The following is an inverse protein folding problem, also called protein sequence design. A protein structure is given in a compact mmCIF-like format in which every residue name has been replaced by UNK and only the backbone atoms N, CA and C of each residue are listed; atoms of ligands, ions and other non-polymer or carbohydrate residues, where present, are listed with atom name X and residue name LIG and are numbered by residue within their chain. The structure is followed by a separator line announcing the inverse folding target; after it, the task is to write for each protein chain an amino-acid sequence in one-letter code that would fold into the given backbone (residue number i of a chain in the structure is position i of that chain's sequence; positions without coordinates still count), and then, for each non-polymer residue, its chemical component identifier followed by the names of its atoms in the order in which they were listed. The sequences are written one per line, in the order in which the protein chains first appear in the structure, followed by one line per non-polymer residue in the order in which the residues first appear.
data_IF_461040208006
#
_entry.id   IF_461040208006
#
_cell.length_a   1.000
_cell.length_b   1.000
_cell.length_c   1.000
_cell.angle_alpha   90.00
_cell.angle_beta   90.00
_cell.angle_gamma   90.00
#
_symmetry.space_group_name_H-M   'P 1'
#
loop_
_entity.id
_entity.type
_entity.pdbx_description
1 polymer ?
#
# COMPACT_ATOMS: atom_id res chain seq x y z
N UNK A 1 3.95 13.83 -5.98
CA UNK A 1 5.20 12.21 -5.86
C UNK A 1 6.53 12.60 -5.73
N UNK A 2 7.04 13.28 -4.74
CA UNK A 2 8.39 13.69 -4.29
C UNK A 2 8.33 13.31 -2.99
N UNK A 3 7.36 12.42 -2.41
CA UNK A 3 7.46 12.46 -1.12
C UNK A 3 8.20 10.77 -0.37
N UNK A 4 8.46 9.84 -1.29
CA UNK A 4 8.75 8.78 -1.35
C UNK A 4 10.16 8.99 -1.16
N UNK A 5 11.08 10.01 -2.03
CA UNK A 5 12.39 9.86 -1.73
C UNK A 5 13.06 10.56 -0.72
N UNK A 6 11.95 10.78 0.69
CA UNK A 6 12.46 11.31 2.21
C UNK A 6 11.56 10.40 3.15
N UNK A 7 11.47 9.10 2.59
CA UNK A 7 11.18 7.61 3.59
C UNK A 7 12.06 7.05 4.35
N UNK A 8 12.85 7.01 5.33
CA UNK A 8 13.71 6.78 5.95
C UNK A 8 13.84 5.20 6.35
N UNK A 9 14.67 4.54 5.23
CA UNK A 9 14.69 3.07 4.89
C UNK A 9 15.97 3.04 5.65
N UNK A 10 16.00 1.53 6.31
CA UNK A 10 17.24 1.53 7.45
C UNK A 10 18.62 1.84 6.14
N UNK A 11 18.74 1.58 4.80
CA UNK A 11 19.58 1.82 3.92
C UNK A 11 20.12 3.59 3.77
N UNK A 12 19.30 4.49 4.64
CA UNK A 12 20.18 5.45 4.81
C UNK A 12 21.16 5.28 6.16
N UNK A 13 20.51 4.89 7.37
CA UNK A 13 21.00 4.36 8.20
C UNK A 13 22.84 3.40 8.01
N UNK A 14 22.83 2.68 6.92
CA UNK A 14 24.06 2.06 6.66
C UNK A 14 24.71 3.26 6.30
N UNK A 15 24.52 4.06 5.28
CA UNK A 15 25.28 4.95 5.06
C UNK A 15 25.81 6.06 5.95
N UNK A 16 25.56 5.97 7.29
CA UNK A 16 26.08 6.25 8.24
C UNK A 16 26.77 5.86 9.23
N UNK A 17 27.12 4.39 8.81
CA UNK A 17 28.10 3.43 9.25
C UNK A 17 27.08 2.60 10.96
N UNK A 18 26.03 2.67 11.27
CA UNK A 18 24.98 2.50 12.12
C UNK A 18 24.77 1.26 12.31
N UNK A 19 24.67 0.19 11.22
CA UNK A 19 24.11 -1.03 11.34
C UNK A 19 25.11 -1.98 10.43
N UNK A 20 25.31 -3.24 11.47
CA UNK A 20 25.70 -4.58 10.91
C UNK A 20 24.60 -5.33 9.83
N UNK A 21 23.26 -5.15 10.01
CA UNK A 21 22.04 -5.53 9.89
C UNK A 21 21.27 -4.85 9.00
N UNK A 22 21.71 -5.37 7.69
CA UNK A 22 20.57 -4.13 6.52
C UNK A 22 19.09 -5.11 6.14
N UNK A 23 19.43 -6.22 6.89
CA UNK A 23 17.73 -7.25 6.72
C UNK A 23 16.42 -6.77 6.75
N UNK A 24 15.72 -6.83 6.31
CA UNK A 24 14.17 -6.10 5.90
C UNK A 24 13.82 -6.80 7.23
N UNK A 25 13.32 -6.00 8.44
CA UNK A 25 12.20 -6.07 9.58
C UNK A 25 11.18 -6.79 9.07
N UNK A 26 10.46 -6.86 8.32
CA UNK A 26 9.37 -7.24 8.15
C UNK A 26 9.03 -9.19 7.94
N UNK A 27 10.49 -9.30 6.75
CA UNK A 27 10.68 -10.69 6.23
C UNK A 27 11.84 -11.23 6.51
N UNK A 28 12.57 -10.41 7.24
CA UNK A 28 13.82 -11.31 7.47
C UNK A 28 14.89 -11.81 6.39
N UNK A 29 14.52 -11.71 5.04
CA UNK A 29 15.49 -12.56 3.96
C UNK A 29 16.33 -11.72 2.91
N UNK A 30 16.04 -10.33 2.98
CA UNK A 30 16.84 -9.74 2.11
C UNK A 30 17.00 -8.17 2.49
N UNK A 31 17.97 -7.45 1.92
CA UNK A 31 18.54 -6.13 2.41
C UNK A 31 17.34 -5.09 2.15
N UNK A 32 17.24 -4.63 3.28
CA UNK A 32 16.34 -3.33 3.37
C UNK A 32 15.84 -1.93 2.06
N UNK A 33 15.70 -1.99 1.01
CA UNK A 33 15.43 -1.24 0.24
C UNK A 33 13.81 -1.06 -0.12
N UNK A 34 14.04 0.28 -0.75
CA UNK A 34 12.47 0.86 -0.68
C UNK A 34 11.64 -0.36 -1.84
N UNK A 35 12.60 -0.89 -2.76
CA UNK A 35 11.88 -1.82 -4.01
C UNK A 35 11.89 -2.74 -3.78
N UNK A 36 12.57 -3.25 -2.44
CA UNK A 36 12.15 -4.65 -1.81
C UNK A 36 11.02 -4.58 -0.55
N UNK A 37 10.80 -3.48 -0.55
CA UNK A 37 9.44 -3.07 0.73
C UNK A 37 8.67 -3.25 0.35
N UNK A 38 8.82 -2.49 -1.06
CA UNK A 38 7.07 -2.22 -1.61
C UNK A 38 6.89 -3.38 -2.98
N UNK A 39 7.06 -3.81 -3.61
CA UNK A 39 7.40 -4.75 -4.45
C UNK A 39 7.90 -6.19 -4.32
N UNK A 40 9.36 -6.32 -3.69
CA UNK A 40 9.96 -7.78 -4.09
C UNK A 40 9.31 -8.62 -2.83
N UNK A 41 9.14 -7.54 -1.42
CA UNK A 41 8.78 -8.24 0.11
C UNK A 41 7.52 -9.36 -0.16
N UNK A 42 8.35 -10.69 0.18
CA UNK A 42 7.05 -11.79 0.13
C UNK A 42 5.76 -11.20 1.23
N UNK A 43 6.34 -10.51 1.83
CA UNK A 43 5.12 -9.88 3.03
C UNK A 43 4.00 -9.21 2.24
N UNK A 44 5.01 -8.27 1.19
CA UNK A 44 4.26 -6.48 0.71
C UNK A 44 3.22 -7.32 -0.22
N UNK A 45 4.19 -8.70 -0.95
CA UNK A 45 3.62 -9.22 -2.30
C UNK A 45 2.09 -9.87 -2.25
N UNK A 46 2.18 -10.74 -0.90
CA UNK A 46 0.98 -11.13 -0.60
C UNK A 46 -0.04 -10.18 -0.11
N UNK A 47 0.26 -8.85 0.81
CA UNK A 47 -0.77 -7.70 0.69
C UNK A 47 -0.82 -7.37 -0.35
N UNK A 48 -0.62 -7.13 -1.59
CA UNK A 48 -0.89 -6.71 -3.19
C UNK A 48 -2.03 -7.90 -3.53
N UNK A 49 -1.77 -8.53 -3.34
CA UNK A 49 -2.63 -9.99 -3.79
C UNK A 49 -3.54 -9.66 -2.97
N UNK A 50 -3.60 -10.46 -2.06
CA UNK A 50 -5.06 -9.90 -1.29
C UNK A 50 -5.91 -8.94 -1.30
N UNK A 51 -5.31 -7.79 -1.33
CA UNK A 51 -5.82 -5.93 -1.98
C UNK A 51 -6.28 -6.43 -3.39
N UNK A 52 -5.63 -7.18 -4.29
CA UNK A 52 -6.58 -7.33 -5.73
C UNK A 52 -7.49 -8.03 -5.58
N UNK A 53 -7.31 -9.33 -5.09
CA UNK A 53 -8.31 -9.93 -5.01
C UNK A 53 -9.90 -8.89 -4.30
N UNK A 54 -9.52 -8.39 -3.23
CA UNK A 54 -10.96 -7.97 -2.55
C UNK A 54 -10.88 -6.40 -3.51
N UNK A 55 -10.40 -6.00 -4.69
CA UNK A 55 -10.88 -4.77 -5.48
C UNK A 55 -11.22 -5.45 -6.50
N UNK A 56 -11.01 -6.63 -6.76
CA UNK A 56 -11.52 -7.25 -8.05
C UNK A 56 -10.35 -6.98 -9.26
N UNK A 57 -9.23 -6.53 -8.91
CA UNK A 57 -7.75 -5.71 -9.94
C UNK A 57 -6.81 -7.15 -10.41
N UNK A 58 -6.11 -7.30 -11.15
CA UNK A 58 -4.98 -7.58 -11.32
C UNK A 58 -4.07 -6.74 -11.30
N UNK A 59 -3.84 -6.59 -10.06
CA UNK A 59 -2.85 -5.81 -9.32
C UNK A 59 -1.51 -6.58 -8.87
N UNK A 60 -0.35 -5.85 -9.58
CA UNK A 60 0.89 -6.02 -9.97
C UNK A 60 2.19 -5.16 -10.23
N UNK A 61 2.67 -5.02 -9.12
CA UNK A 61 3.29 -3.47 -9.05
C UNK A 61 5.26 -4.53 -8.87
N UNK A 62 5.68 -4.35 -9.64
CA UNK A 62 7.12 -4.88 -10.11
C UNK A 62 8.52 -4.20 -9.64
N UNK A 63 8.13 -2.57 -9.75
CA UNK A 63 8.97 -1.31 -9.39
C UNK A 63 8.17 -0.32 -9.01
N UNK A 64 8.70 0.89 -8.95
CA UNK A 64 8.33 2.31 -8.51
C UNK A 64 7.57 2.51 -10.08
N UNK A 65 8.72 2.26 -10.99
CA UNK A 65 7.87 3.10 -12.39
C UNK A 65 6.58 2.48 -12.97
N UNK A 66 6.46 1.08 -13.10
CA UNK A 66 5.42 0.59 -13.36
C UNK A 66 4.17 0.67 -12.41
N UNK A 67 4.35 0.81 -11.36
CA UNK A 67 3.44 2.01 -10.45
C UNK A 67 3.23 2.67 -11.04
N UNK A 68 3.96 3.77 -10.96
CA UNK A 68 3.54 5.15 -11.55
C UNK A 68 3.01 5.17 -12.94
N UNK A 69 3.04 4.02 -13.86
CA UNK A 69 2.22 4.21 -14.95
C UNK A 69 1.13 3.28 -14.58
N UNK A 70 1.17 2.37 -14.17
CA UNK A 70 -0.55 1.42 -13.85
C UNK A 70 -1.43 1.84 -12.68
N UNK A 71 -0.99 2.58 -11.78
CA UNK A 71 -1.62 3.23 -11.19
C UNK A 71 -3.26 4.38 -11.11
N UNK A 72 -2.72 5.28 -12.06
CA UNK A 72 -3.38 5.93 -13.01
C UNK A 72 -4.66 5.20 -13.87
N UNK A 73 -4.39 4.23 -14.34
CA UNK A 73 -5.23 3.65 -15.24
C UNK A 73 -6.28 2.68 -14.91
N UNK A 74 -6.36 2.54 -13.94
CA UNK A 74 -6.80 1.09 -12.97
C UNK A 74 -8.47 1.08 -13.55
N UNK A 75 -8.49 2.23 -14.20
CA UNK A 75 -10.45 2.32 -14.03
C UNK A 75 -10.12 3.15 -15.36
N UNK A 76 -11.29 2.92 -16.39
CA UNK A 76 -11.67 4.25 -16.87
C UNK A 76 -12.51 5.34 -16.30
N UNK A 77 -13.45 4.80 -15.38
CA UNK A 77 -14.13 6.04 -14.25
C UNK A 77 -13.71 6.93 -13.86
N UNK A 78 -13.21 8.09 -13.44
CA UNK A 78 -12.86 9.46 -12.96
C UNK A 78 -12.86 8.49 -11.17
N UNK A 79 -13.95 8.51 -10.67
CA UNK A 79 -14.96 7.85 -9.38
C UNK A 79 -13.82 6.36 -8.94
N UNK A 80 -14.17 5.86 -9.78
CA UNK A 80 -13.73 4.42 -9.31
C UNK A 80 -12.10 4.39 -9.05
N UNK A 81 -11.61 5.03 -10.73
CA UNK A 81 -10.09 5.12 -10.69
C UNK A 81 -9.69 5.60 -9.25
N UNK A 82 -10.02 7.02 -9.02
CA UNK A 82 -9.60 7.63 -7.67
C UNK A 82 -9.98 6.93 -6.43
N UNK A 83 -11.12 5.88 -6.13
CA UNK A 83 -10.95 4.82 -5.03
C UNK A 83 -9.99 3.80 -5.41
N UNK A 84 -9.52 3.49 -6.81
CA UNK A 84 -8.61 1.99 -6.89
C UNK A 84 -7.35 2.70 -6.04
N UNK A 85 -6.87 4.28 -6.74
CA UNK A 85 -5.81 4.82 -6.93
C UNK A 85 -5.46 5.14 -4.69
N UNK A 86 -6.48 5.14 -3.91
CA UNK A 86 -6.54 5.24 -2.17
C UNK A 86 -6.13 4.43 -1.76
N UNK A 87 -6.89 3.41 -2.68
CA UNK A 87 -6.57 2.15 -1.79
C UNK A 87 -5.00 1.78 -1.83
N UNK A 88 -4.33 1.95 -3.43
CA UNK A 88 -2.81 1.33 -3.31
C UNK A 88 -2.24 2.37 -2.57
N UNK A 89 -2.27 3.78 -2.40
CA UNK A 89 -1.90 4.33 -1.93
C UNK A 89 -1.72 4.56 -0.26
N UNK A 90 -2.96 3.76 -0.24
CA UNK A 90 -3.17 3.55 1.82
C UNK A 90 -2.52 2.12 2.14
N UNK A 91 -2.20 1.32 1.12
CA UNK A 91 -1.86 0.29 1.64
C UNK A 91 -0.30 0.14 1.25
N UNK A 92 0.19 0.86 0.45
CA UNK A 92 1.81 0.95 0.72
C UNK A 92 2.02 2.17 1.79
N UNK A 93 1.01 3.47 2.31
CA UNK A 93 1.56 3.69 3.79
C UNK A 93 1.10 2.59 4.93
N UNK A 94 0.18 1.68 4.68
CA UNK A 94 0.00 0.86 5.76
C UNK A 94 1.89 -0.43 5.71
N UNK A 95 1.99 -0.94 4.62
CA UNK A 95 3.04 -1.33 4.60
C UNK A 95 4.31 -0.77 5.06
N UNK A 96 4.55 0.53 4.95
CA UNK A 96 5.42 1.39 5.40
C UNK A 96 5.56 1.63 6.84
N UNK A 97 3.82 1.74 7.27
CA UNK A 97 3.98 1.68 8.42
C UNK A 97 4.35 0.10 9.54
N UNK A 98 3.79 -0.55 8.89
CA UNK A 98 3.90 -2.10 9.39
C UNK A 98 5.65 -2.22 9.26
N UNK A 99 6.11 -1.86 8.64
CA UNK A 99 7.62 -1.96 8.88
C UNK A 99 8.03 -1.06 10.10
N UNK A 100 8.05 0.03 10.20
CA UNK A 100 7.93 0.99 11.81
C UNK A 100 7.50 0.29 12.35
N UNK A 101 6.78 -0.58 12.78
CA UNK A 101 6.27 -1.47 13.84
C UNK A 101 6.91 -2.27 14.22
N UNK A 102 7.29 -3.17 13.05
CA UNK A 102 8.47 -4.33 13.09
C UNK A 102 10.04 -3.94 13.74
N UNK A 103 9.99 -2.95 13.50
CA UNK A 103 11.12 -2.37 13.77
C UNK A 103 11.35 -1.39 14.95
N UNK A 104 10.12 -0.92 15.99
CA UNK A 104 10.17 -0.78 16.54
C UNK A 104 9.85 -1.50 18.15
N UNK A 105 8.74 -2.11 17.79
CA UNK A 105 7.99 -3.11 18.71
C UNK A 105 7.78 -4.53 18.32
N UNK A 106 8.77 -4.91 17.39
CA UNK A 106 8.79 -6.03 17.25
C UNK A 106 8.03 -7.12 16.28
N UNK A 107 6.45 -6.01 15.81
CA UNK A 107 5.58 -6.76 15.40
C UNK A 107 5.08 -6.70 14.26
N UNK A 108 4.37 -7.88 14.00
CA UNK A 108 4.06 -7.74 12.40
C UNK A 108 2.69 -8.64 12.15
N UNK A 109 1.57 -7.67 11.62
CA UNK A 109 0.38 -7.94 11.27
C UNK A 109 0.07 -9.21 10.20
N UNK A 110 -0.71 -9.61 10.44
CA UNK A 110 -1.15 -10.35 8.82
C UNK A 110 -1.32 -9.75 7.76
N UNK A 111 -0.62 -10.19 6.62
CA UNK A 111 -1.18 -9.74 5.27
C UNK A 111 -2.98 -9.01 5.12
N UNK A 112 -3.55 -10.03 5.80
CA UNK A 112 -5.13 -9.70 5.73
C UNK A 112 -6.01 -8.86 6.56
N UNK A 113 -5.33 -9.09 7.61
CA UNK A 113 -5.53 -7.34 8.68
C UNK A 113 -5.24 -6.36 7.88
N UNK A 114 -3.76 -6.15 7.71
CA UNK A 114 -3.71 -4.91 6.99
C UNK A 114 -4.58 -4.89 5.92
N UNK A 115 -4.70 -5.42 4.82
CA UNK A 115 -5.80 -5.34 3.87
C UNK A 115 -6.96 -4.76 4.19
N UNK A 116 -7.54 -5.38 5.43
CA UNK A 116 -8.69 -5.04 6.15
C UNK A 116 -8.85 -3.79 6.18
N UNK A 117 -7.38 -3.29 7.38
CA UNK A 117 -7.36 -1.69 7.38
C UNK A 117 -7.52 -0.97 6.30
N UNK A 118 -6.81 -1.24 5.52
CA UNK A 118 -6.40 -0.19 4.89
C UNK A 118 -8.04 0.28 3.89
N UNK A 119 -8.71 -1.02 3.66
CA UNK A 119 -9.97 -0.70 3.03
C UNK A 119 -11.09 -0.49 4.11
N UNK A 120 -10.95 -0.49 5.29
CA UNK A 120 -11.43 0.65 6.46
C UNK A 120 -11.15 2.16 6.12
N UNK A 121 -9.97 2.37 6.07
CA UNK A 121 -9.47 3.53 5.57
C UNK A 121 -9.69 4.12 4.94
N UNK A 122 -9.60 3.56 3.94
CA UNK A 122 -10.19 4.46 2.57
C UNK A 122 -12.13 4.47 2.42
N UNK A 123 -12.58 3.12 2.92
CA UNK A 123 -13.79 3.61 3.24
C UNK A 123 -14.25 4.78 4.06
N UNK A 124 -13.93 5.04 5.47
CA UNK A 124 -14.03 6.55 5.93
C UNK A 124 -13.79 7.89 5.02
N UNK A 125 -12.29 7.50 4.94
CA UNK A 125 -11.92 9.00 4.38
C UNK A 125 -12.97 8.89 2.83
N UNK A 126 -12.81 8.53 2.24
CA UNK A 126 -13.73 8.51 1.22
C UNK A 126 -15.25 9.34 1.40
N UNK A 127 -15.54 8.10 2.02
CA UNK A 127 -17.02 8.73 2.85
C UNK A 127 -17.11 9.92 3.02
N UNK A 128 -15.65 10.97 3.99
CA UNK A 128 -15.87 11.72 4.83
C UNK A 128 -15.73 13.33 3.64
N UNK A 129 -15.04 12.65 2.59
CA UNK A 129 -14.68 13.92 1.26
C UNK A 129 -15.60 13.21 0.04
N UNK A 130 -16.96 12.80 0.27
CA UNK A 130 -17.10 12.10 -1.08
C UNK A 130 -17.93 13.45 -1.65
N UNK A 131 -17.67 13.75 -2.76
CA UNK A 131 -18.96 14.82 -3.55
C UNK A 131 -20.40 14.06 -3.40
N UNK A 132 -21.13 15.30 -3.25
CA UNK A 132 -22.57 15.40 -2.99
C UNK A 132 -23.12 14.99 -4.49
N UNK A 133 -22.51 14.92 -5.68
CA UNK A 133 -22.97 15.26 -6.81
C UNK A 133 -22.42 13.24 -7.49
N UNK A 134 -22.44 12.27 -6.61
CA UNK A 134 -22.23 11.28 -7.03
C UNK A 134 -23.54 10.46 -7.36
N UNK A 135 -23.29 9.73 -8.66
CA UNK A 135 -24.71 8.63 -9.21
C UNK A 135 -24.71 7.76 -8.36
N UNK A 136 -26.08 7.42 -7.67
CA UNK A 136 -26.54 5.98 -6.94
C UNK A 136 -25.68 4.85 -6.75
N UNK A 137 -25.67 4.36 -8.32
CA UNK A 137 -25.07 3.05 -8.64
C UNK A 137 -23.56 3.37 -8.53
N UNK A 138 -22.55 4.74 -8.26
CA UNK A 138 -21.20 4.59 -7.69
C UNK A 138 -21.10 4.63 -6.58
N UNK A 139 -21.93 5.23 -5.87
CA UNK A 139 -22.20 5.18 -4.47
C UNK A 139 -22.10 3.66 -4.17
N UNK A 140 -23.30 2.77 -4.17
CA UNK A 140 -23.45 1.30 -3.87
C UNK A 140 -21.89 0.81 -4.45
N UNK A 141 -21.51 0.57 -6.00
CA UNK A 141 -20.59 -0.01 -5.88
C UNK A 141 -19.56 0.03 -4.98
N UNK A 142 -19.50 1.57 -4.48
CA UNK A 142 -17.92 1.77 -3.92
C UNK A 142 -18.32 0.98 -2.04
N UNK A 143 -19.88 0.84 -1.95
CA UNK A 143 -20.22 1.01 -0.82
C UNK A 143 -19.74 -0.69 -0.64
N UNK A 144 -20.27 -1.99 -1.78
CA UNK A 144 -20.22 -2.78 -1.98
C UNK A 144 -18.83 -3.79 -2.00
N UNK A 145 -17.99 -3.07 -2.72
CA UNK A 145 -16.40 -3.07 -2.68
C UNK A 145 -15.61 -3.06 -1.25
N UNK A 146 -15.65 -1.86 -0.62
CA UNK A 146 -15.04 -1.45 0.61
C UNK A 146 -15.50 -2.10 1.90
N UNK A 147 -17.10 -2.30 2.08
CA UNK A 147 -17.56 -2.62 2.71
C UNK A 147 -16.65 -4.40 3.28
#
# INVERSE_FOLDING_TARGET
MAMWRRLQTKDRLVRFGMCEDDTCPVCGTSAETIDHIFFTCPYSQICVQELGRALHLPLLFNDLDAACRQIPKLSAGRFKNQVFQSCVVAMMYCIWRQRNEAVWNKTIKHPRALVRQVKHMCFWRITSIMPQRIKSHEREWFVRLLS
#
